data_IF_408193317081
#
_entry.id   IF_408193317081
#
_cell.length_a   1.000
_cell.length_b   1.000
_cell.length_c   1.000
_cell.angle_alpha   90.00
_cell.angle_beta   90.00
_cell.angle_gamma   90.00
#
_symmetry.space_group_name_H-M   'P 1'
#
loop_
_entity.id
_entity.type
_entity.pdbx_description
1 polymer ?
#
# COMPACT_ATOMS: atom_id res chain seq x y z
N UNK A 1 63.56 10.32 -22.82
CA UNK A 1 62.67 9.76 -22.15
C UNK A 1 61.75 9.48 -22.87
N UNK A 2 60.96 8.16 -23.27
CA UNK A 2 59.87 8.12 -23.71
C UNK A 2 58.92 7.26 -23.36
N UNK A 3 57.52 8.58 -23.79
CA UNK A 3 56.26 8.53 -22.92
C UNK A 3 55.29 6.85 -23.01
N UNK A 4 55.18 6.33 -22.05
CA UNK A 4 54.25 5.20 -22.15
C UNK A 4 53.14 5.58 -22.24
N UNK A 5 52.50 5.57 -23.65
CA UNK A 5 51.00 5.56 -24.13
C UNK A 5 50.44 4.24 -23.61
N UNK A 6 49.85 4.02 -22.62
CA UNK A 6 49.32 3.15 -22.26
C UNK A 6 47.56 2.71 -23.03
N UNK A 7 48.14 1.73 -23.89
CA UNK A 7 47.12 1.56 -24.90
C UNK A 7 45.78 1.23 -25.03
N UNK A 8 45.20 1.71 -25.47
CA UNK A 8 43.25 2.00 -25.63
C UNK A 8 42.65 0.41 -25.37
N UNK A 9 43.31 -0.58 -25.48
CA UNK A 9 43.08 -1.87 -25.02
C UNK A 9 43.11 -2.26 -23.37
N UNK A 10 43.96 -1.58 -22.98
CA UNK A 10 44.23 -1.87 -21.23
C UNK A 10 43.35 -0.50 -20.57
N UNK A 11 42.92 0.66 -21.56
CA UNK A 11 41.74 1.23 -21.08
C UNK A 11 40.67 0.72 -21.19
N UNK A 12 40.18 -0.59 -22.22
CA UNK A 12 38.96 -0.80 -22.61
C UNK A 12 38.90 -2.25 -21.20
N UNK A 13 40.17 -2.53 -21.04
CA UNK A 13 39.78 -3.91 -19.58
C UNK A 13 40.16 -2.98 -18.32
N UNK A 14 40.85 -1.65 -18.13
CA UNK A 14 40.39 -1.33 -16.95
C UNK A 14 38.60 -0.87 -16.88
N UNK A 15 38.45 -0.16 -17.63
CA UNK A 15 36.98 -0.07 -17.81
C UNK A 15 36.02 -1.61 -17.92
N UNK A 16 36.52 -2.33 -18.40
CA UNK A 16 35.50 -3.41 -18.10
C UNK A 16 35.30 -3.89 -16.59
N UNK A 17 36.72 -4.29 -15.85
CA UNK A 17 37.09 -5.03 -14.71
C UNK A 17 36.42 -3.78 -13.53
N UNK A 18 35.97 -2.52 -14.12
CA UNK A 18 35.42 -1.22 -13.22
C UNK A 18 33.31 -1.59 -13.29
N UNK A 19 33.58 -2.74 -14.03
CA UNK A 19 32.07 -3.07 -14.05
C UNK A 19 31.51 -3.39 -12.78
N UNK A 20 31.32 -2.13 -11.45
CA UNK A 20 31.25 -2.89 -10.49
C UNK A 20 29.63 -3.81 -10.52
N UNK A 21 30.16 -4.67 -9.73
CA UNK A 21 28.91 -6.36 -9.92
C UNK A 21 27.75 -4.97 -9.31
N UNK A 22 26.37 -4.87 -9.91
CA UNK A 22 25.67 -3.95 -9.22
C UNK A 22 25.03 -5.10 -8.02
N UNK A 23 25.11 -3.98 -7.24
CA UNK A 23 24.72 -5.00 -6.14
C UNK A 23 23.33 -5.30 -5.81
N UNK A 24 23.31 -6.53 -5.30
CA UNK A 24 21.88 -7.35 -5.51
C UNK A 24 21.03 -7.16 -3.88
N UNK A 25 19.56 -6.22 -4.21
CA UNK A 25 19.22 -6.27 -3.03
C UNK A 25 18.09 -7.35 -2.88
N UNK A 26 17.49 -7.68 -1.48
CA UNK A 26 16.70 -8.52 -1.10
C UNK A 26 15.61 -7.66 -0.09
N UNK A 27 13.94 -7.37 -1.24
CA UNK A 27 13.00 -7.29 -0.76
C UNK A 27 12.33 -8.31 -0.36
N UNK A 28 11.73 -8.22 1.16
CA UNK A 28 10.67 -8.95 1.73
C UNK A 28 9.14 -8.90 1.38
N UNK A 29 8.25 -9.41 1.90
CA UNK A 29 7.03 -9.78 2.27
C UNK A 29 6.48 -10.74 1.93
N UNK A 30 6.13 -11.71 3.11
CA UNK A 30 6.66 -13.36 3.12
C UNK A 30 4.43 -13.47 3.02
N UNK A 31 4.13 -12.61 3.43
CA UNK A 31 2.86 -12.90 2.95
C UNK A 31 1.89 -11.79 2.26
N UNK A 32 3.10 -11.40 1.19
CA UNK A 32 1.78 -10.23 0.09
C UNK A 32 0.73 -9.72 0.63
N UNK A 33 1.30 -8.81 2.24
CA UNK A 33 -0.54 -8.02 2.54
C UNK A 33 0.01 -6.71 1.45
N UNK A 34 1.19 -6.09 1.09
CA UNK A 34 0.63 -5.24 0.13
C UNK A 34 1.16 -5.24 -0.97
N UNK A 35 0.65 -6.43 -1.86
CA UNK A 35 1.12 -6.80 -3.14
C UNK A 35 1.16 -5.92 -4.48
N UNK A 36 0.32 -5.11 -4.17
CA UNK A 36 0.35 -3.99 -5.20
C UNK A 36 1.18 -2.54 -4.86
N UNK A 37 1.61 -2.25 -3.52
CA UNK A 37 2.54 -1.23 -3.52
C UNK A 37 3.92 -2.49 -3.80
N UNK A 38 4.24 -2.95 -3.47
CA UNK A 38 5.16 -4.27 -4.15
C UNK A 38 5.46 -3.87 -5.44
N UNK A 39 4.13 -4.04 -5.91
CA UNK A 39 4.79 -4.74 -7.90
C UNK A 39 5.28 -3.29 -7.93
N UNK A 40 4.89 -2.34 -7.69
CA UNK A 40 5.10 -0.71 -8.21
C UNK A 40 6.09 -0.26 -7.62
N UNK A 41 6.76 -1.02 -6.44
CA UNK A 41 8.00 -0.15 -5.95
C UNK A 41 9.31 -0.71 -6.79
N UNK A 42 8.68 -2.57 -6.69
CA UNK A 42 9.79 -3.14 -7.45
C UNK A 42 9.96 -3.23 -8.74
N UNK A 43 8.99 -2.73 -9.75
CA UNK A 43 9.02 -2.34 -11.26
C UNK A 43 9.57 -1.22 -11.15
N UNK A 44 9.39 -0.43 -10.33
CA UNK A 44 10.51 1.19 -10.32
C UNK A 44 11.77 1.25 -9.92
N UNK A 45 12.26 0.02 -9.14
CA UNK A 45 13.64 0.24 -8.79
C UNK A 45 14.19 -0.50 -9.71
N UNK A 46 13.88 -2.13 -10.26
CA UNK A 46 14.28 -2.35 -11.71
C UNK A 46 14.30 -1.39 -12.68
N UNK A 47 13.41 -0.33 -13.19
CA UNK A 47 13.37 0.17 -14.11
C UNK A 47 14.72 1.37 -13.93
N UNK A 48 14.95 1.46 -12.28
CA UNK A 48 16.43 2.31 -12.11
C UNK A 48 17.54 1.27 -12.37
N UNK A 49 17.36 0.22 -13.14
CA UNK A 49 18.61 -0.45 -13.12
C UNK A 49 19.13 -1.32 -11.97
N UNK A 50 18.59 -1.10 -10.65
CA UNK A 50 18.77 -2.16 -9.50
C UNK A 50 18.12 -3.40 -9.60
N UNK A 51 19.30 -4.43 -8.91
CA UNK A 51 19.07 -5.70 -8.91
C UNK A 51 18.17 -6.02 -7.83
N UNK A 52 17.19 -6.64 -8.21
CA UNK A 52 16.24 -7.21 -6.98
C UNK A 52 15.90 -8.61 -7.21
N UNK A 53 16.05 -9.04 -5.64
CA UNK A 53 15.24 -9.98 -5.52
C UNK A 53 14.09 -9.69 -4.84
N UNK A 54 13.45 -10.55 -4.71
CA UNK A 54 11.83 -10.73 -4.00
C UNK A 54 11.43 -11.95 -3.63
N UNK A 55 12.00 -11.61 -1.84
CA UNK A 55 11.59 -12.83 -1.32
C UNK A 55 9.91 -13.01 -1.22
N UNK A 56 9.01 -13.84 -1.13
CA UNK A 56 7.62 -14.10 -1.19
C UNK A 56 6.76 -15.20 -1.06
N UNK A 57 5.71 -15.54 -1.07
CA UNK A 57 4.61 -16.03 -1.53
C UNK A 57 3.99 -15.98 -2.71
N UNK A 58 2.79 -17.03 -3.50
CA UNK A 58 2.40 -16.53 -3.98
C UNK A 58 0.89 -15.84 -3.66
N UNK A 59 -0.12 -14.41 -3.96
CA UNK A 59 -0.65 -13.76 -3.60
C UNK A 59 -1.94 -14.79 -3.49
N UNK A 60 -2.41 -14.42 -2.35
CA UNK A 60 -4.13 -15.55 -1.78
C UNK A 60 -5.57 -14.96 -2.09
N UNK A 61 -5.31 -13.64 -3.00
CA UNK A 61 -6.78 -13.10 -3.32
C UNK A 61 -6.74 -12.86 -5.31
N UNK A 62 -6.63 -13.57 -6.10
CA UNK A 62 -5.99 -13.32 -7.47
C UNK A 62 -5.10 -13.66 -8.05
N UNK A 63 -4.73 -12.66 -9.07
CA UNK A 63 -3.46 -12.79 -9.93
C UNK A 63 -2.68 -11.44 -10.04
N UNK A 64 -1.97 -10.81 -9.35
CA UNK A 64 -0.48 -10.08 -9.56
C UNK A 64 0.76 -10.64 -9.91
N UNK A 65 0.80 -9.90 -11.32
CA UNK A 65 1.89 -10.69 -12.03
C UNK A 65 3.09 -10.25 -11.44
N UNK A 66 4.00 -10.90 -11.64
CA UNK A 66 5.81 -10.39 -11.11
C UNK A 66 6.12 -8.99 -12.28
N UNK A 67 6.66 -8.32 -11.35
CA UNK A 67 7.57 -6.75 -11.49
C UNK A 67 8.24 -7.23 -12.21
N UNK A 68 8.17 -6.89 -13.66
CA UNK A 68 9.75 -7.48 -15.04
C UNK A 68 10.48 -7.11 -14.08
N UNK A 69 11.64 -7.69 -14.60
CA UNK A 69 12.96 -7.43 -14.21
C UNK A 69 13.75 -8.01 -13.05
N UNK A 70 12.59 -8.31 -11.69
CA UNK A 70 13.09 -8.49 -10.73
C UNK A 70 12.90 -10.26 -10.33
N UNK A 71 13.65 -10.90 -9.79
CA UNK A 71 13.93 -11.87 -9.84
C UNK A 71 13.01 -12.32 -7.96
N UNK A 72 11.81 -13.55 -8.51
CA UNK A 72 10.86 -13.74 -7.52
C UNK A 72 11.67 -15.18 -7.05
N UNK A 73 11.35 -15.15 -5.66
CA UNK A 73 11.66 -15.94 -4.82
C UNK A 73 10.75 -16.52 -3.71
N UNK A 74 10.07 -17.75 -4.65
CA UNK A 74 8.92 -18.00 -3.54
C UNK A 74 8.85 -18.70 -2.69
N UNK A 75 9.82 -18.60 -1.97
CA UNK A 75 10.22 -19.53 -0.29
C UNK A 75 9.29 -19.56 0.83
N UNK A 76 7.73 -19.22 1.03
CA UNK A 76 7.10 -18.60 2.26
C UNK A 76 5.82 -19.28 2.16
N UNK A 77 5.30 -20.40 2.87
CA UNK A 77 4.10 -20.83 3.07
C UNK A 77 3.46 -22.09 2.12
N UNK A 78 4.44 -22.47 1.48
CA UNK A 78 4.35 -23.61 0.47
C UNK A 78 3.33 -24.94 1.01
N UNK A 79 3.85 -25.19 1.45
CA UNK A 79 2.72 -26.82 2.54
C UNK A 79 1.75 -25.60 2.78
N UNK A 80 1.70 -24.69 3.55
CA UNK A 80 0.21 -23.82 3.62
C UNK A 80 -0.84 -23.83 2.84
N UNK A 81 -0.30 -23.03 1.55
CA UNK A 81 -0.91 -23.11 0.33
C UNK A 81 -1.08 -24.46 -0.29
N UNK A 82 -0.74 -25.32 0.14
CA UNK A 82 -1.18 -26.82 -0.90
C UNK A 82 -2.41 -27.71 0.05
N UNK A 83 -2.14 -27.25 1.67
CA UNK A 83 -3.40 -27.32 2.23
C UNK A 83 -4.63 -26.45 2.20
N UNK A 84 -4.33 -25.28 1.76
CA UNK A 84 -5.40 -24.68 1.22
C UNK A 84 -5.98 -24.47 -0.13
N UNK A 85 -5.94 -25.69 -0.79
CA UNK A 85 -6.41 -26.46 -1.73
C UNK A 85 -7.31 -27.62 -1.37
N UNK A 86 -6.50 -28.33 -0.51
CA UNK A 86 -7.53 -29.35 0.10
C UNK A 86 -8.27 -29.40 1.04
N UNK A 87 -8.09 -28.45 2.14
CA UNK A 87 -8.74 -28.05 2.99
C UNK A 87 -9.10 -26.25 3.51
N UNK A 88 -10.71 -25.75 3.40
CA UNK A 88 -10.70 -24.54 3.81
C UNK A 88 -10.88 -24.34 5.05
N UNK A 89 -10.23 -25.63 5.86
CA UNK A 89 -10.00 -24.65 7.57
C UNK A 89 -8.87 -24.38 8.21
N UNK A 90 -9.48 -22.50 7.97
CA UNK A 90 -8.64 -21.41 8.95
C UNK A 90 -7.58 -22.03 9.95
N UNK A 91 -7.63 -22.62 10.69
CA UNK A 91 -6.96 -23.56 11.94
C UNK A 91 -5.89 -23.99 11.31
N UNK A 92 -6.03 -24.99 10.55
CA UNK A 92 -5.41 -25.80 10.05
C UNK A 92 -4.04 -25.14 9.11
N UNK A 93 -4.59 -24.11 8.48
CA UNK A 93 -3.89 -23.21 7.50
C UNK A 93 -3.14 -22.51 7.99
N UNK A 94 -3.17 -21.98 9.64
CA UNK A 94 -2.69 -21.06 10.52
C UNK A 94 -1.50 -22.09 11.34
N UNK A 95 -2.23 -23.51 11.63
CA UNK A 95 -1.04 -24.03 12.43
C UNK A 95 0.19 -24.17 11.42
N UNK A 96 -0.05 -24.51 9.99
CA UNK A 96 0.85 -24.75 8.94
C UNK A 96 1.99 -23.62 9.08
N UNK A 97 1.32 -22.62 8.77
CA UNK A 97 1.79 -21.01 8.49
C UNK A 97 2.81 -20.79 10.10
N UNK A 98 2.54 -21.55 11.24
CA UNK A 98 3.13 -21.22 11.93
C UNK A 98 4.79 -22.12 12.45
N UNK A 99 4.61 -23.52 11.77
CA UNK A 99 5.36 -24.22 11.46
C UNK A 99 6.46 -24.14 10.74
N UNK A 100 6.07 -23.04 9.29
CA UNK A 100 6.35 -23.28 8.04
C UNK A 100 7.58 -22.20 8.37
N UNK A 101 7.09 -21.27 8.72
CA UNK A 101 7.59 -19.82 9.25
C UNK A 101 9.24 -19.86 9.50
N UNK A 102 9.51 -20.12 10.45
CA UNK A 102 10.60 -20.47 10.79
C UNK A 102 11.84 -21.31 9.91
N UNK A 103 11.30 -22.00 9.38
CA UNK A 103 11.77 -23.19 8.33
C UNK A 103 12.18 -22.32 7.35
N UNK A 104 11.16 -21.62 6.70
CA UNK A 104 11.51 -20.80 5.52
C UNK A 104 11.82 -19.51 6.00
N UNK A 105 12.41 -18.78 7.13
CA UNK A 105 13.22 -17.81 7.34
C UNK A 105 14.86 -18.88 7.57
N UNK A 106 14.86 -20.17 7.96
CA UNK A 106 16.54 -20.30 7.56
C UNK A 106 16.33 -20.72 6.35
N UNK A 107 15.61 -21.29 5.44
CA UNK A 107 15.84 -21.06 3.62
C UNK A 107 16.53 -19.74 3.40
N UNK A 108 15.61 -18.18 3.74
CA UNK A 108 15.88 -17.22 3.51
C UNK A 108 17.43 -16.88 3.60
N UNK A 109 17.38 -17.15 5.12
CA UNK A 109 18.96 -16.89 5.82
C UNK A 109 20.11 -17.48 4.93
N UNK A 110 20.12 -18.79 4.62
CA UNK A 110 21.09 -19.63 3.99
C UNK A 110 21.34 -18.98 2.62
N UNK A 111 19.92 -18.67 1.83
CA UNK A 111 19.95 -18.19 0.52
C UNK A 111 21.04 -16.46 0.52
N UNK A 112 20.68 -15.75 1.41
CA UNK A 112 21.38 -14.54 1.72
C UNK A 112 22.74 -14.96 2.10
N UNK A 113 23.26 -15.90 2.59
CA UNK A 113 24.79 -16.23 2.65
C UNK A 113 25.27 -16.64 1.67
N UNK A 114 24.22 -17.88 0.89
CA UNK A 114 25.17 -17.83 -0.52
C UNK A 114 25.26 -17.14 -1.60
N UNK A 115 24.05 -15.83 -1.98
CA UNK A 115 24.30 -15.25 -2.78
C UNK A 115 24.93 -14.32 -2.35
N UNK A 116 25.82 -13.59 -0.74
CA UNK A 116 26.28 -12.52 -0.22
C UNK A 116 25.71 -11.67 -0.65
N UNK A 117 24.35 -11.72 -0.31
CA UNK A 117 23.73 -10.63 -0.18
C UNK A 117 23.91 -9.29 1.19
N UNK A 118 24.19 -7.88 0.54
CA UNK A 118 24.32 -6.94 1.70
C UNK A 118 23.67 -6.23 2.28
N UNK A 119 22.13 -6.24 1.52
CA UNK A 119 21.20 -5.35 1.92
C UNK A 119 19.59 -6.21 2.09
N UNK A 120 19.32 -6.18 2.80
CA UNK A 120 17.85 -6.46 3.16
C UNK A 120 16.76 -6.06 3.58
N UNK A 121 15.23 -5.38 2.86
CA UNK A 121 14.67 -5.15 3.12
C UNK A 121 12.97 -5.25 3.48
N UNK A 122 12.54 -5.26 4.40
CA UNK A 122 11.55 -6.08 5.19
C UNK A 122 10.34 -4.96 4.71
N UNK A 123 9.30 -5.30 4.03
CA UNK A 123 8.34 -4.61 3.65
C UNK A 123 7.24 -4.91 4.66
N UNK A 124 6.84 -5.81 5.23
CA UNK A 124 6.10 -6.42 6.26
C UNK A 124 7.02 -7.26 7.29
N UNK A 125 6.55 -6.98 8.67
CA UNK A 125 6.80 -7.52 9.89
C UNK A 125 5.58 -8.82 9.88
N UNK A 126 6.07 -9.75 9.84
CA UNK A 126 5.28 -11.32 9.97
C UNK A 126 4.74 -11.47 11.26
N UNK A 127 5.61 -11.88 12.24
CA UNK A 127 6.45 -12.21 13.43
C UNK A 127 6.98 -11.60 14.40
N UNK A 128 7.12 -10.54 15.47
CA UNK A 128 7.82 -10.00 15.40
C UNK A 128 9.09 -10.09 16.41
N UNK A 129 8.47 -11.35 17.22
CA UNK A 129 9.49 -12.23 17.90
C UNK A 129 10.45 -12.92 17.00
N UNK A 130 10.13 -13.90 15.94
CA UNK A 130 11.02 -14.48 14.89
C UNK A 130 11.64 -13.77 13.66
N UNK A 131 10.99 -12.64 13.66
CA UNK A 131 11.22 -11.20 12.60
C UNK A 131 12.62 -10.59 12.83
N UNK A 132 12.38 -10.73 14.69
CA UNK A 132 13.65 -10.00 15.24
C UNK A 132 14.92 -10.77 15.39
N UNK A 133 14.97 -12.20 15.64
CA UNK A 133 15.89 -12.91 15.88
C UNK A 133 16.71 -12.80 14.08
N UNK A 134 15.88 -12.97 12.89
CA UNK A 134 16.37 -13.27 11.78
C UNK A 134 16.84 -11.79 11.31
N UNK A 135 16.71 -10.68 11.87
CA UNK A 135 17.37 -9.35 11.79
C UNK A 135 18.58 -9.84 12.06
N UNK A 136 18.82 -9.92 13.54
CA UNK A 136 19.99 -10.12 14.49
C UNK A 136 20.94 -10.83 13.32
N UNK A 137 20.69 -12.12 13.23
CA UNK A 137 21.44 -12.90 12.24
C UNK A 137 21.86 -12.16 10.94
N UNK A 138 20.78 -11.69 9.92
CA UNK A 138 21.07 -10.68 8.81
C UNK A 138 22.17 -9.91 9.11
N UNK A 139 22.40 -9.12 10.45
CA UNK A 139 23.50 -8.20 11.14
C UNK A 139 24.46 -8.99 11.21
N UNK A 140 24.25 -10.29 11.55
CA UNK A 140 25.70 -10.53 12.11
C UNK A 140 26.75 -11.72 11.21
N UNK A 141 25.66 -11.85 9.96
CA UNK A 141 26.39 -12.25 8.77
C UNK A 141 26.72 -10.64 7.89
N UNK A 142 26.76 -9.45 8.04
CA UNK A 142 27.47 -8.47 7.50
C UNK A 142 26.26 -7.54 6.80
N UNK A 143 24.47 -8.08 7.07
CA UNK A 143 23.97 -7.19 6.19
C UNK A 143 23.47 -6.19 6.61
N UNK A 144 23.12 -5.35 5.93
CA UNK A 144 22.18 -3.84 6.52
C UNK A 144 20.67 -4.08 5.99
N UNK A 145 20.03 -4.33 6.91
CA UNK A 145 18.05 -4.21 7.43
C UNK A 145 17.43 -2.91 7.26
N UNK A 146 16.69 -2.89 6.51
CA UNK A 146 15.78 -1.65 6.04
C UNK A 146 14.69 -2.33 6.61
N UNK A 147 13.57 -1.74 7.45
CA UNK A 147 11.96 -1.84 6.86
C UNK A 147 11.33 -0.46 6.88
N UNK A 148 10.60 -0.91 5.80
CA UNK A 148 9.46 0.19 5.51
C UNK A 148 8.38 -0.23 6.55
N UNK A 149 7.73 0.98 7.40
CA UNK A 149 6.79 0.76 8.12
C UNK A 149 5.71 1.33 7.82
N UNK A 150 4.87 0.43 7.11
CA UNK A 150 3.53 1.04 6.30
C UNK A 150 2.56 1.92 7.55
N UNK A 151 2.63 1.02 8.66
CA UNK A 151 2.02 1.79 10.03
C UNK A 151 3.38 1.58 11.04
N UNK A 152 2.69 2.85 11.89
CA UNK A 152 3.84 2.55 12.86
C UNK A 152 3.53 1.55 14.61
N UNK A 153 2.26 0.97 14.22
CA UNK A 153 1.92 0.07 15.20
C UNK A 153 0.99 -0.57 14.73
N UNK A 154 0.27 -1.84 14.33
CA UNK A 154 -0.69 -2.75 14.22
C UNK A 154 -2.34 -1.75 14.68
N UNK A 155 -3.19 -1.52 13.72
CA UNK A 155 -4.40 -0.52 13.96
C UNK A 155 -5.00 -1.63 15.13
N UNK A 156 -5.05 -2.29 15.59
CA UNK A 156 -5.90 -3.22 16.84
C UNK A 156 -4.34 -3.80 17.67
N UNK A 157 -3.63 -2.75 18.38
CA UNK A 157 -2.59 -3.35 19.10
C UNK A 157 -3.03 -4.33 20.48
N UNK A 158 -2.57 -5.30 20.54
CA UNK A 158 -2.84 -6.01 21.55
C UNK A 158 -1.41 -5.40 22.82
N UNK A 159 -2.09 -6.33 23.89
CA UNK A 159 -0.94 -5.92 24.79
C UNK A 159 0.65 -5.89 24.79
N UNK A 160 1.76 -5.29 24.87
CA UNK A 160 2.88 -5.15 24.51
C UNK A 160 3.49 -5.38 23.17
N UNK A 161 2.23 -5.11 22.17
CA UNK A 161 3.05 -4.90 20.75
C UNK A 161 3.57 -3.77 20.14
N UNK A 162 3.61 -2.85 20.80
CA UNK A 162 4.16 -1.38 20.61
C UNK A 162 5.73 -1.91 21.12
N UNK A 163 5.79 -2.65 22.52
CA UNK A 163 7.20 -2.95 22.34
C UNK A 163 8.14 -3.72 21.97
N UNK A 164 7.43 -4.74 21.45
CA UNK A 164 7.93 -5.66 20.17
C UNK A 164 8.03 -4.77 19.13
N UNK A 165 7.08 -3.98 18.59
CA UNK A 165 7.53 -3.29 17.26
C UNK A 165 8.87 -2.13 17.52
N UNK A 166 9.16 -1.36 18.44
CA UNK A 166 10.15 -0.84 19.05
C UNK A 166 11.54 -1.22 18.88
N UNK A 167 11.47 -2.31 19.85
CA UNK A 167 12.56 -3.81 19.78
C UNK A 167 12.94 -3.61 18.03
N UNK A 168 12.06 -4.00 17.08
CA UNK A 168 12.54 -4.11 16.04
C UNK A 168 13.24 -2.67 15.18
N UNK A 169 12.24 -1.67 15.34
CA UNK A 169 12.73 -0.61 14.71
C UNK A 169 14.20 0.05 15.41
N UNK A 170 14.45 -0.02 17.14
CA UNK A 170 15.54 -0.02 17.22
C UNK A 170 17.03 -1.02 16.68
N UNK A 171 16.77 -1.62 16.58
CA UNK A 171 17.51 -3.28 15.39
C UNK A 171 17.50 -2.75 14.01
N UNK A 172 16.91 -2.87 13.34
CA UNK A 172 17.11 -2.07 11.86
C UNK A 172 17.76 -1.32 11.69
N UNK A 173 18.70 -1.13 10.42
CA UNK A 173 19.95 0.00 10.26
C UNK A 173 19.15 1.25 9.49
N UNK A 174 18.30 1.11 9.23
CA UNK A 174 17.33 2.22 8.57
C UNK A 174 15.85 2.00 8.44
N UNK A 175 15.00 3.18 8.61
CA UNK A 175 13.44 3.02 8.42
C UNK A 175 12.67 3.95 7.51
N UNK A 176 11.68 2.95 6.84
CA UNK A 176 11.39 3.99 5.63
C UNK A 176 9.63 4.51 6.00
N UNK A 177 9.42 5.79 7.10
CA UNK A 177 8.05 6.00 7.38
C UNK A 177 7.61 6.63 5.91
N UNK A 178 6.28 5.72 5.55
CA UNK A 178 5.14 6.70 4.56
C UNK A 178 4.53 7.80 4.78
N UNK A 179 4.69 7.91 5.81
CA UNK A 179 3.91 9.68 6.79
C UNK A 179 5.02 10.09 7.39
N UNK A 180 4.86 11.76 7.45
CA UNK A 180 5.12 12.27 8.83
C UNK A 180 4.94 11.75 10.12
N UNK A 181 3.70 11.29 10.32
CA UNK A 181 2.80 11.03 11.12
C UNK A 181 3.55 9.65 11.75
N UNK A 182 3.83 8.86 10.73
CA UNK A 182 4.21 7.75 11.10
C UNK A 182 5.87 7.70 11.68
N UNK A 183 6.47 8.77 11.28
CA UNK A 183 7.91 8.87 11.73
C UNK A 183 7.45 9.12 12.90
N UNK A 184 6.43 10.25 13.45
CA UNK A 184 6.76 10.98 14.52
C UNK A 184 6.20 10.12 15.54
N UNK A 185 5.21 9.13 15.16
CA UNK A 185 4.70 8.08 16.47
C UNK A 185 5.95 6.95 16.46
N UNK A 186 6.83 6.56 15.71
CA UNK A 186 7.81 5.95 15.49
C UNK A 186 8.59 6.43 16.49
N UNK A 187 8.82 7.78 16.81
CA UNK A 187 10.01 8.41 17.35
C UNK A 187 9.64 8.78 19.22
N UNK A 188 8.47 9.09 18.98
CA UNK A 188 7.76 9.25 20.34
C UNK A 188 8.01 8.11 21.17
N UNK A 189 7.26 7.11 20.15
CA UNK A 189 7.33 5.80 21.56
C UNK A 189 8.10 4.78 21.41
N UNK A 190 9.21 4.80 20.68
CA UNK A 190 10.86 4.32 20.25
C UNK A 190 11.57 4.70 20.78
N UNK A 191 11.72 5.91 20.95
CA UNK A 191 13.41 7.02 21.21
C UNK A 191 14.05 6.66 19.93
N UNK A 192 13.73 6.58 18.41
CA UNK A 192 14.47 6.55 17.37
C UNK A 192 14.51 7.59 16.93
N UNK A 193 16.07 8.15 16.88
CA UNK A 193 16.33 9.36 16.11
C UNK A 193 16.17 9.68 14.75
N UNK A 194 15.98 11.22 14.35
CA UNK A 194 15.25 11.23 13.04
C UNK A 194 15.75 10.76 11.90
N UNK A 195 17.52 10.69 11.79
CA UNK A 195 18.34 10.56 10.82
C UNK A 195 18.19 8.82 10.56
N UNK A 196 17.71 8.44 11.08
CA UNK A 196 17.45 6.56 11.14
C UNK A 196 16.39 6.42 10.57
N UNK A 197 15.29 7.50 10.13
CA UNK A 197 13.84 7.79 9.33
C UNK A 197 13.85 8.65 8.44
N UNK A 198 13.79 7.93 7.31
CA UNK A 198 13.39 8.85 6.00
C UNK A 198 11.81 8.38 5.48
N UNK A 199 11.15 9.59 5.41
CA UNK A 199 9.95 9.45 5.36
C UNK A 199 9.29 9.61 3.38
N UNK A 200 9.05 8.43 2.81
CA UNK A 200 8.84 8.12 1.49
C UNK A 200 7.36 7.68 1.24
N UNK A 201 6.98 8.87 0.49
CA UNK A 201 5.06 8.69 0.54
C UNK A 201 4.65 7.31 -0.25
N UNK A 202 3.80 6.67 -0.07
CA UNK A 202 3.19 5.92 -0.95
C UNK A 202 3.05 5.85 -2.41
N UNK A 203 3.52 5.54 -3.41
CA UNK A 203 3.26 5.78 -4.55
C UNK A 203 2.00 5.71 -5.41
N UNK A 204 1.59 6.28 -7.06
CA UNK A 204 0.70 5.88 -7.32
C UNK A 204 0.47 4.54 -8.04
N UNK A 205 -0.30 4.02 -8.63
CA UNK A 205 -0.76 2.65 -8.99
C UNK A 205 -0.83 2.46 -10.56
N UNK A 206 -0.12 3.66 -10.95
CA UNK A 206 -0.23 3.61 -12.61
C UNK A 206 0.37 2.05 -13.30
N UNK A 207 1.53 1.61 -12.69
CA UNK A 207 2.17 1.03 -13.40
C UNK A 207 1.88 -0.55 -13.14
N UNK A 208 1.24 -0.48 -12.02
CA UNK A 208 0.18 -1.62 -12.06
C UNK A 208 -0.70 -1.93 -12.80
N UNK A 209 -2.01 -0.72 -12.62
CA UNK A 209 -2.73 -0.45 -13.79
C UNK A 209 -2.60 -0.21 -15.03
N UNK A 210 -1.80 0.10 -16.01
CA UNK A 210 -1.03 -0.25 -17.25
C UNK A 210 -1.50 -1.85 -17.80
N UNK A 211 -1.36 -2.98 -16.61
CA UNK A 211 -1.35 -4.16 -16.80
C UNK A 211 -2.51 -4.95 -17.28
N UNK A 212 -3.28 -4.33 -16.17
CA UNK A 212 -4.66 -4.82 -16.33
C UNK A 212 -5.69 -4.04 -17.24
N UNK A 213 -6.47 -4.58 -18.02
CA UNK A 213 -7.40 -4.27 -18.68
C UNK A 213 -8.44 -3.19 -17.97
N UNK A 214 -9.25 -2.92 -17.98
CA UNK A 214 -10.79 -1.86 -17.07
C UNK A 214 -11.80 -2.95 -17.26
N UNK A 215 -12.43 -3.81 -16.54
CA UNK A 215 -13.99 -4.18 -16.78
C UNK A 215 -14.80 -3.19 -16.89
N UNK A 216 -14.51 -2.62 -18.13
CA UNK A 216 -15.54 -2.19 -18.72
C UNK A 216 -17.21 -2.50 -19.06
N UNK A 217 -17.13 -3.56 -18.92
CA UNK A 217 -18.86 -4.00 -18.37
C UNK A 217 -19.23 -3.53 -17.25
N UNK A 218 -18.43 -3.96 -16.35
CA UNK A 218 -18.57 -3.58 -15.01
C UNK A 218 -19.05 -1.90 -14.86
N UNK A 219 -18.13 -0.93 -15.68
CA UNK A 219 -18.15 0.26 -15.49
C UNK A 219 -19.26 1.01 -16.02
N UNK A 220 -19.86 0.07 -17.53
CA UNK A 220 -21.27 0.60 -17.80
C UNK A 220 -22.55 0.02 -16.75
N UNK A 221 -22.23 -1.09 -16.56
CA UNK A 221 -23.59 -1.25 -15.56
C UNK A 221 -23.86 -0.40 -14.43
N UNK A 222 -22.30 -0.07 -13.65
CA UNK A 222 -22.51 0.61 -12.92
C UNK A 222 -23.00 2.18 -13.09
N UNK A 223 -22.51 2.66 -14.47
CA UNK A 223 -23.17 3.83 -14.82
C UNK A 223 -24.28 4.01 -15.30
N UNK A 224 -24.62 2.99 -16.08
CA UNK A 224 -26.23 2.74 -16.68
C UNK A 224 -27.60 2.63 -15.43
N UNK A 225 -26.75 2.07 -13.94
CA UNK A 225 -27.63 1.97 -12.64
C UNK A 225 -28.03 3.71 -12.34
N UNK A 226 -26.71 4.20 -12.47
CA UNK A 226 -26.64 5.26 -11.51
C UNK A 226 -27.30 6.66 -12.51
N UNK A 227 -26.89 6.46 -13.76
CA UNK A 227 -27.79 7.26 -14.54
C UNK A 227 -26.40 8.45 -14.79
N UNK A 228 -26.92 9.71 -14.36
CA UNK A 228 -26.37 11.15 -14.82
C UNK A 228 -25.99 11.48 -13.12
N UNK A 229 -26.26 10.94 -11.95
CA UNK A 229 -26.27 10.72 -10.95
C UNK A 229 -24.78 11.08 -10.32
N UNK A 230 -24.18 11.97 -9.45
CA UNK A 230 -22.86 11.98 -8.99
C UNK A 230 -22.57 10.92 -8.07
N UNK A 231 -21.89 10.07 -8.25
CA UNK A 231 -21.49 8.79 -7.67
C UNK A 231 -20.34 8.99 -6.56
N UNK A 232 -20.69 8.72 -5.31
CA UNK A 232 -20.25 9.10 -4.27
C UNK A 232 -19.69 7.64 -3.33
N UNK A 233 -18.46 7.52 -3.11
CA UNK A 233 -18.05 6.24 -3.26
C UNK A 233 -17.02 6.04 -1.52
N UNK A 234 -17.29 4.70 -1.02
CA UNK A 234 -16.28 3.93 -0.02
C UNK A 234 -15.85 2.78 -1.21
N UNK A 235 -14.62 2.74 -0.93
CA UNK A 235 -13.41 1.52 -1.57
C UNK A 235 -12.37 0.98 -0.15
N UNK A 236 -13.31 -0.17 -0.07
CA UNK A 236 -11.86 -1.28 0.24
C UNK A 236 -12.30 -2.21 1.48
N UNK A 237 -11.86 -2.97 2.30
CA UNK A 237 -12.05 -3.81 3.41
C UNK A 237 -13.15 -2.84 4.33
N UNK A 238 -14.11 -3.82 4.84
CA UNK A 238 -14.94 -3.02 5.53
C UNK A 238 -14.20 -3.45 6.68
N UNK A 239 -14.07 -2.63 7.69
CA UNK A 239 -13.51 -2.96 9.12
C UNK A 239 -14.21 -1.90 10.11
N UNK A 240 -13.82 -1.69 10.99
CA UNK A 240 -14.81 -0.75 12.10
C UNK A 240 -14.05 0.43 12.10
N UNK A 241 -12.76 0.28 12.10
CA UNK A 241 -11.80 1.43 12.23
C UNK A 241 -11.90 2.29 10.62
N UNK A 242 -12.67 1.69 9.74
CA UNK A 242 -12.72 2.47 8.41
C UNK A 242 -14.01 3.28 8.34
N UNK A 243 -14.98 3.39 9.38
CA UNK A 243 -15.80 4.21 9.60
C UNK A 243 -17.01 4.15 8.52
N UNK A 244 -17.16 3.17 7.91
CA UNK A 244 -17.92 2.83 7.17
C UNK A 244 -19.77 3.56 7.40
N UNK A 245 -19.67 2.71 8.46
CA UNK A 245 -21.09 3.30 9.38
C UNK A 245 -21.44 4.96 9.20
N UNK A 246 -20.65 5.63 9.67
CA UNK A 246 -20.39 7.15 9.88
C UNK A 246 -21.23 7.50 8.04
N UNK A 247 -20.62 7.26 6.85
CA UNK A 247 -20.94 7.62 5.63
C UNK A 247 -21.96 6.77 5.34
N UNK A 248 -22.31 5.97 5.62
CA UNK A 248 -24.01 5.65 5.52
C UNK A 248 -25.40 6.38 6.38
N UNK A 249 -25.00 6.61 7.55
CA UNK A 249 -25.68 7.79 8.23
C UNK A 249 -25.62 8.89 7.84
N UNK A 250 -24.75 9.50 6.57
CA UNK A 250 -24.84 10.58 5.86
C UNK A 250 -25.57 10.55 4.70
N UNK A 251 -26.21 9.23 4.21
CA UNK A 251 -26.65 9.29 3.17
C UNK A 251 -28.00 10.03 3.01
N UNK A 252 -28.83 10.11 3.90
CA UNK A 252 -29.77 10.80 4.17
C UNK A 252 -29.91 12.59 3.72
N UNK A 253 -28.85 13.09 4.36
CA UNK A 253 -27.73 14.33 4.72
C UNK A 253 -27.41 14.40 3.15
N UNK A 254 -26.71 14.03 2.51
CA UNK A 254 -25.78 14.42 1.38
C UNK A 254 -27.51 14.28 -0.05
N UNK A 255 -28.27 13.34 0.48
CA UNK A 255 -29.77 13.38 -0.32
C UNK A 255 -30.38 14.55 -0.51
N UNK A 256 -30.35 14.87 0.53
CA UNK A 256 -30.83 16.51 0.89
C UNK A 256 -30.41 17.54 0.48
N UNK A 257 -29.00 17.12 0.36
CA UNK A 257 -28.00 18.70 -0.57
C UNK A 257 -27.92 17.83 -1.40
N UNK A 258 -28.14 17.07 -1.85
CA UNK A 258 -28.04 16.49 -3.54
C UNK A 258 -28.44 15.17 -4.01
N UNK A 259 -29.60 16.04 -4.28
CA UNK A 259 -30.97 15.12 -5.05
C UNK A 259 -30.51 13.95 -5.95
N UNK A 260 -29.42 14.76 -6.64
CA UNK A 260 -29.02 13.42 -8.02
C UNK A 260 -27.77 12.87 -7.28
N UNK A 261 -27.50 12.57 -5.82
CA UNK A 261 -26.61 11.68 -5.53
C UNK A 261 -27.08 10.08 -5.92
N UNK A 262 -25.88 9.24 -6.09
CA UNK A 262 -25.69 7.90 -6.17
C UNK A 262 -24.24 6.75 -5.41
N UNK A 263 -24.75 6.44 -4.07
CA UNK A 263 -23.63 5.56 -3.76
C UNK A 263 -22.88 4.75 -4.28
N UNK A 264 -21.95 4.12 -3.87
CA UNK A 264 -21.11 3.30 -4.02
C UNK A 264 -20.41 2.60 -3.24
N UNK A 265 -20.61 1.57 -2.71
CA UNK A 265 -19.96 0.78 -1.53
C UNK A 265 -19.18 -0.78 -1.91
N UNK A 266 -18.31 -0.53 -2.48
CA UNK A 266 -17.33 -1.91 -2.50
C UNK A 266 -16.15 -2.47 -1.79
N UNK A 267 -15.93 -3.77 -1.13
CA UNK A 267 -15.03 -4.30 -0.62
C UNK A 267 -15.66 -5.85 0.47
N UNK A 268 -14.61 -6.38 0.56
CA UNK A 268 -14.80 -7.60 1.30
C UNK A 268 -14.97 -6.91 3.00
N UNK A 269 -16.29 -7.53 3.58
CA UNK A 269 -16.53 -7.55 4.54
C UNK A 269 -15.55 -8.75 5.39
N UNK A 270 -14.98 -7.94 6.44
CA UNK A 270 -13.67 -8.87 6.82
C UNK A 270 -14.42 -8.57 8.78
N UNK A 271 -14.82 -7.64 9.09
CA UNK A 271 -15.65 -8.11 10.65
C UNK A 271 -17.20 -7.79 10.40
N UNK A 272 -17.85 -8.72 11.33
CA UNK A 272 -18.93 -8.41 11.27
C UNK A 272 -19.79 -9.41 10.00
N UNK A 273 -21.05 -9.49 9.92
CA UNK A 273 -21.76 -10.09 8.44
C UNK A 273 -22.30 -9.46 7.24
N UNK A 274 -22.18 -9.74 6.61
CA UNK A 274 -22.72 -9.04 5.25
C UNK A 274 -24.15 -8.81 5.30
N UNK A 275 -24.85 -9.36 5.70
CA UNK A 275 -26.14 -9.16 5.85
C UNK A 275 -26.87 -8.35 6.87
N UNK A 276 -26.17 -7.83 7.72
CA UNK A 276 -26.11 -6.82 8.50
C UNK A 276 -25.93 -5.38 8.19
N UNK A 277 -24.46 -5.54 7.16
CA UNK A 277 -24.73 -4.15 6.34
C UNK A 277 -25.47 -4.46 5.09
N UNK A 278 -26.29 -5.26 4.49
CA UNK A 278 -27.37 -4.93 3.56
C UNK A 278 -28.37 -4.73 3.72
N UNK A 279 -28.56 -4.94 5.27
CA UNK A 279 -30.00 -4.41 5.75
C UNK A 279 -29.93 -3.09 6.35
N UNK A 280 -28.57 -2.55 6.82
CA UNK A 280 -28.29 -1.14 7.01
C UNK A 280 -28.60 -0.77 5.96
N UNK A 281 -28.11 -0.43 4.65
CA UNK A 281 -28.06 -0.03 3.41
C UNK A 281 -29.28 0.43 3.19
N UNK A 282 -30.33 -0.99 3.02
CA UNK A 282 -31.97 -0.56 3.04
C UNK A 282 -32.63 0.30 3.81
N UNK A 283 -32.07 0.16 5.37
CA UNK A 283 -32.88 1.09 6.04
C UNK A 283 -32.26 2.65 5.84
N UNK A 284 -30.78 2.94 5.03
CA UNK A 284 -30.99 4.31 4.93
C UNK A 284 -31.05 5.02 3.87
N UNK A 285 -31.04 4.31 2.38
CA UNK A 285 -31.24 4.74 1.05
C UNK A 285 -32.25 3.97 0.35
N UNK A 286 -32.84 4.48 -0.75
CA UNK A 286 -33.19 3.49 -1.51
C UNK A 286 -32.63 2.85 -2.60
N UNK A 287 -32.80 1.26 -2.52
CA UNK A 287 -31.34 0.41 -3.80
C UNK A 287 -31.21 0.70 -5.01
N UNK A 288 -32.40 1.60 -5.66
CA UNK A 288 -32.36 2.16 -6.60
C UNK A 288 -31.15 3.26 -6.53
N UNK A 289 -30.88 4.18 -5.75
CA UNK A 289 -29.72 4.95 -5.58
C UNK A 289 -28.43 4.24 -4.94
N UNK A 290 -28.39 3.03 -4.86
CA UNK A 290 -27.38 2.08 -4.18
C UNK A 290 -26.49 1.60 -5.29
N UNK A 291 -25.30 1.06 -5.04
CA UNK A 291 -24.75 -0.06 -5.59
C UNK A 291 -23.66 -0.71 -4.54
N UNK A 292 -23.82 -2.26 -4.26
CA UNK A 292 -22.73 -2.92 -3.39
C UNK A 292 -22.19 -3.54 -4.64
N UNK A 293 -20.73 -3.91 -3.59
CA UNK A 293 -20.51 -5.50 -4.37
C UNK A 293 -19.24 -5.85 -2.56
N UNK A 294 -19.95 -6.51 -2.34
CA UNK A 294 -19.18 -6.65 -0.71
C UNK A 294 -18.47 -8.30 -1.15
N UNK A 295 -17.44 -7.98 -1.80
CA UNK A 295 -16.27 -9.10 -2.19
C UNK A 295 -14.78 -9.02 -2.07
N UNK A 296 -13.98 -9.34 -2.32
CA UNK A 296 -12.67 -9.08 -2.61
C UNK A 296 -12.04 -8.60 -4.14
N UNK A 297 -12.25 -7.34 -4.50
CA UNK A 297 -12.21 -6.51 -5.51
C UNK A 297 -10.89 -6.93 -6.46
N UNK A 298 -10.61 -7.44 -7.75
CA UNK A 298 -9.87 -7.48 -8.32
C UNK A 298 -9.36 -6.14 -9.22
N UNK A 299 -8.14 -5.99 -9.27
CA UNK A 299 -7.42 -4.99 -9.78
C UNK A 299 -8.37 -3.63 -11.05
N UNK A 300 -9.06 -4.99 -11.75
CA UNK A 300 -9.78 -4.62 -12.98
C UNK A 300 -10.86 -3.87 -12.70
N UNK A 301 -11.52 -4.66 -11.80
CA UNK A 301 -12.47 -3.64 -11.18
C UNK A 301 -12.42 -3.02 -10.59
N UNK A 302 -11.27 -2.77 -9.68
CA UNK A 302 -11.06 -1.29 -8.90
C UNK A 302 -10.74 -0.25 -10.18
N UNK A 303 -10.10 -0.61 -10.71
CA UNK A 303 -9.99 0.71 -11.85
C UNK A 303 -11.81 0.63 -12.87
N UNK A 304 -12.44 -0.56 -12.94
CA UNK A 304 -13.57 0.06 -13.69
C UNK A 304 -14.65 1.09 -12.48
N UNK A 305 -14.56 0.60 -11.03
CA UNK A 305 -15.05 1.80 -10.28
C UNK A 305 -14.48 2.67 -9.92
N UNK A 306 -13.17 2.95 -10.34
CA UNK A 306 -12.77 4.26 -10.13
C UNK A 306 -12.51 5.00 -11.39
N UNK A 307 -13.12 4.43 -12.41
CA UNK A 307 -13.61 5.11 -14.09
C UNK A 307 -14.81 6.03 -13.66
N UNK A 308 -15.46 5.45 -12.72
CA UNK A 308 -16.84 6.15 -12.45
C UNK A 308 -17.76 6.98 -11.04
N UNK A 309 -16.68 6.40 -10.66
CA UNK A 309 -16.60 7.56 -8.90
C UNK A 309 -16.71 8.68 -9.40
N UNK A 310 -17.27 9.38 -8.69
CA UNK A 310 -17.05 11.40 -8.71
C UNK A 310 -16.48 11.98 -7.71
N UNK A 311 -16.48 10.99 -6.25
CA UNK A 311 -15.81 11.44 -4.75
C UNK A 311 -15.58 9.91 -4.19
N UNK A 312 -14.31 9.92 -3.76
CA UNK A 312 -13.85 8.84 -2.70
C UNK A 312 -14.04 9.38 -0.88
N UNK A 313 -15.01 8.93 -0.45
CA UNK A 313 -15.39 8.83 1.16
C UNK A 313 -14.08 8.25 1.92
N UNK A 314 -13.49 9.08 3.08
CA UNK A 314 -12.60 7.69 3.60
C UNK A 314 -13.10 8.40 4.84
N UNK A 315 -13.67 7.74 5.52
CA UNK A 315 -14.54 7.98 6.85
C UNK A 315 -14.05 7.82 8.12
N UNK A 316 -13.03 7.16 7.75
CA UNK A 316 -12.11 6.77 8.45
C UNK A 316 -11.90 7.15 10.59
N UNK A 317 -11.13 6.55 11.35
CA UNK A 317 -11.53 6.32 12.57
C UNK A 317 -9.93 6.67 13.20
N UNK A 318 -9.52 5.34 12.70
CA UNK A 318 -7.67 5.52 12.65
C UNK A 318 -7.32 5.33 11.40
N UNK A 319 -6.11 6.01 11.24
CA UNK A 319 -5.48 5.29 9.84
C UNK A 319 -4.13 6.20 9.91
N UNK A 320 -2.76 5.18 9.48
CA UNK A 320 -1.47 5.75 9.57
C UNK A 320 -1.36 6.57 7.48
N UNK A 321 -1.74 5.69 6.83
CA UNK A 321 -2.13 5.97 5.44
C UNK A 321 -3.14 5.47 4.82
N UNK A 322 -3.25 6.52 3.36
CA UNK A 322 -4.25 5.31 2.40
C UNK A 322 -4.07 4.90 1.14
N UNK A 323 -3.65 3.38 0.77
CA UNK A 323 -3.39 3.50 -0.84
C UNK A 323 -4.86 3.89 -1.62
N UNK A 324 -5.87 3.59 -1.29
CA UNK A 324 -6.89 4.34 -1.85
C UNK A 324 -6.84 5.68 -2.61
N UNK A 325 -6.71 6.63 -1.42
CA UNK A 325 -6.31 8.01 -1.96
C UNK A 325 -5.34 8.30 -3.52
N UNK A 326 -4.10 7.37 -3.06
CA UNK A 326 -3.30 7.34 -4.48
C UNK A 326 -4.08 6.71 -5.89
N UNK A 327 -4.97 6.11 -5.59
CA UNK A 327 -5.47 5.02 -6.16
C UNK A 327 -6.53 6.49 -7.29
N UNK A 328 -7.44 6.76 -5.94
CA UNK A 328 -8.42 7.80 -6.28
C UNK A 328 -7.47 8.28 -7.36
N UNK A 329 -6.81 9.59 -7.16
CA UNK A 329 -5.45 10.31 -7.25
C UNK A 329 -5.05 9.86 -9.27
N UNK A 330 -4.90 9.05 -8.77
CA UNK A 330 -4.37 8.07 -10.35
C UNK A 330 -5.27 8.42 -11.46
N UNK A 331 -6.60 8.20 -11.07
CA UNK A 331 -7.61 8.62 -12.25
C UNK A 331 -8.73 10.15 -12.21
N UNK A 332 -7.94 10.73 -10.81
CA UNK A 332 -8.69 11.95 -10.88
C UNK A 332 -10.13 12.62 -9.90
N UNK A 333 -9.50 11.11 -8.94
CA UNK A 333 -11.29 11.57 -8.28
C UNK A 333 -10.64 12.29 -7.35
N UNK A 334 -11.35 13.07 -6.65
CA UNK A 334 -11.01 13.83 -5.32
C UNK A 334 -11.43 12.89 -4.06
N UNK A 335 -11.05 13.06 -2.78
CA UNK A 335 -11.11 12.22 -1.62
C UNK A 335 -11.50 13.47 -0.89
N UNK A 336 -12.77 13.03 0.02
CA UNK A 336 -12.95 13.25 1.72
C UNK A 336 -12.36 12.51 2.22
N UNK A 337 -11.55 12.86 2.97
CA UNK A 337 -10.89 11.94 4.23
C UNK A 337 -11.01 12.42 5.35
N UNK A 338 -10.93 11.72 6.84
CA UNK A 338 -11.02 12.57 8.31
C UNK A 338 -9.31 12.83 8.52
N UNK A 339 -9.59 13.74 9.66
CA UNK A 339 -8.39 14.26 10.25
C UNK A 339 -7.69 13.33 10.81
N UNK A 340 -7.33 12.19 10.71
CA UNK A 340 -6.60 10.84 11.50
C UNK A 340 -5.08 10.73 11.15
N UNK A 341 -4.11 10.43 11.78
CA UNK A 341 -3.00 10.14 11.33
C UNK A 341 -2.36 10.76 10.15
N UNK A 342 -1.77 9.98 9.32
CA UNK A 342 -0.99 10.54 8.14
C UNK A 342 -1.92 10.84 7.01
N UNK A 343 -3.61 10.79 7.10
CA UNK A 343 -4.50 11.22 5.91
C UNK A 343 -4.33 12.28 5.70
N UNK A 344 -4.07 13.41 6.27
CA UNK A 344 -4.36 15.00 6.26
C UNK A 344 -3.04 15.20 5.27
N UNK A 345 -1.70 14.18 5.63
CA UNK A 345 -0.51 14.69 4.83
C UNK A 345 -0.88 14.10 3.03
N UNK A 346 -1.57 13.63 3.04
CA UNK A 346 -2.35 13.27 1.55
C UNK A 346 -3.24 14.35 0.77
N UNK A 347 -3.67 15.03 1.36
CA UNK A 347 -4.69 16.02 0.51
C UNK A 347 -4.81 17.34 1.02
N UNK A 348 -4.63 17.91 0.02
CA UNK A 348 -4.57 19.48 0.21
C UNK A 348 -6.24 19.95 -0.12
N UNK A 349 -6.44 20.76 0.98
CA UNK A 349 -8.13 20.61 1.49
C UNK A 349 -7.86 22.45 0.50
N UNK A 350 -9.44 21.62 -0.10
CA UNK A 350 -10.39 22.76 -1.62
C UNK A 350 -9.66 22.63 -2.83
N UNK A 351 -8.24 21.62 -2.54
CA UNK A 351 -7.88 21.66 -3.79
C UNK A 351 -7.94 19.93 -4.52
N UNK A 352 -7.27 18.57 -3.97
CA UNK A 352 -7.44 17.64 -3.92
C UNK A 352 -8.50 16.79 -3.54
N UNK A 353 -9.16 17.85 -2.36
CA UNK A 353 -10.61 17.01 -1.36
C UNK A 353 -10.31 18.02 -0.46
N UNK A 354 -11.10 17.14 0.47
CA UNK A 354 -11.89 18.14 1.83
C UNK A 354 -11.21 16.85 3.09
N UNK A 355 -10.66 18.11 4.08
CA UNK A 355 -10.72 17.29 5.45
C UNK A 355 -11.61 17.03 6.49
N UNK A 356 -12.01 16.29 7.29
CA UNK A 356 -13.25 16.79 7.89
C UNK A 356 -12.85 16.00 9.06
N UNK A 357 -13.93 16.24 10.40
CA UNK A 357 -13.66 15.40 11.58
C UNK A 357 -14.15 14.22 11.47
N UNK A 358 -13.96 13.45 12.42
CA UNK A 358 -14.18 11.94 12.22
C UNK A 358 -15.41 11.47 13.35
N UNK A 359 -16.12 10.76 12.52
CA UNK A 359 -17.37 10.57 12.94
C UNK A 359 -18.27 11.14 12.97
N UNK A 360 -18.66 12.22 12.00
CA UNK A 360 -19.02 13.54 11.70
C UNK A 360 -20.56 13.14 10.17
N UNK A 361 -21.57 12.59 10.37
CA UNK A 361 -22.25 12.46 9.36
C UNK A 361 -22.33 14.03 8.11
N UNK A 362 -22.79 14.78 9.08
CA UNK A 362 -23.11 16.26 8.87
C UNK A 362 -21.69 16.75 7.77
N UNK A 363 -20.84 16.32 8.30
CA UNK A 363 -19.15 16.94 7.80
C UNK A 363 -19.22 16.40 6.12
N UNK A 364 -19.55 15.11 6.33
CA UNK A 364 -19.16 14.61 5.09
C UNK A 364 -20.42 15.04 4.03
N UNK A 365 -21.45 15.34 4.12
CA UNK A 365 -22.53 15.95 3.62
C UNK A 365 -22.09 17.43 3.11
N UNK A 366 -21.42 17.82 4.03
CA UNK A 366 -20.92 19.57 3.69
C UNK A 366 -20.08 19.16 2.90
N UNK A 367 -18.87 18.68 3.19
CA UNK A 367 -17.58 18.29 1.95
C UNK A 367 -18.16 17.80 0.91
N UNK A 368 -19.40 16.90 0.60
CA UNK A 368 -19.78 16.34 -1.05
C UNK A 368 -20.08 17.59 -0.96
N UNK A 369 -21.19 18.30 -0.78
CA UNK A 369 -21.67 19.23 -0.90
C UNK A 369 -20.73 20.72 -1.76
N UNK A 370 -19.58 20.82 -1.14
CA UNK A 370 -18.30 21.53 -1.70
C UNK A 370 -17.90 21.37 -2.74
N UNK A 371 -17.40 19.86 -2.71
CA UNK A 371 -17.04 19.16 -4.00
C UNK A 371 -17.77 19.41 -5.47
N UNK A 372 -19.13 19.54 -5.49
CA UNK A 372 -20.18 19.71 -6.41
C UNK A 372 -20.23 21.06 -6.15
N UNK A 373 -19.91 22.47 -5.96
CA UNK A 373 -20.50 23.74 -5.82
C UNK A 373 -19.02 24.33 -6.80
N UNK A 374 -20.26 24.83 -7.63
CA UNK A 374 -19.10 26.25 -8.74
C UNK A 374 -18.18 25.60 -9.56
N UNK A 375 -18.59 24.37 -9.98
CA UNK A 375 -17.47 23.75 -10.87
C UNK A 375 -16.09 23.36 -10.08
N UNK A 376 -16.15 23.04 -8.61
CA UNK A 376 -14.97 22.74 -7.59
C UNK A 376 -14.23 21.38 -8.58
N UNK A 377 -15.27 20.49 -8.76
CA UNK A 377 -15.21 19.18 -8.93
C UNK A 377 -14.24 18.85 -10.14
N UNK A 378 -14.26 19.87 -11.43
CA UNK A 378 -13.41 20.01 -12.20
C UNK A 378 -11.76 20.36 -12.05
N UNK A 379 -11.60 20.81 -11.52
CA UNK A 379 -10.25 21.87 -10.71
C UNK A 379 -9.91 20.72 -10.03
N UNK A 380 -10.87 20.27 -8.70
CA UNK A 380 -10.16 19.13 -8.02
C UNK A 380 -9.57 18.04 -8.73
N UNK A 381 -10.26 17.25 -9.43
CA UNK A 381 -10.19 16.24 -10.32
C UNK A 381 -8.73 16.69 -11.34
N UNK A 382 -8.38 17.56 -11.84
CA UNK A 382 -7.25 18.01 -12.74
C UNK A 382 -6.08 18.21 -11.41
N UNK A 383 -6.21 18.67 -10.29
CA UNK A 383 -5.02 18.55 -8.94
C UNK A 383 -4.85 17.61 -8.75
N UNK A 384 -5.88 16.48 -8.33
CA UNK A 384 -5.76 14.91 -7.91
C UNK A 384 -4.91 14.29 -8.80
N UNK A 385 -4.68 14.58 -10.12
CA UNK A 385 -4.21 13.74 -11.13
C UNK A 385 -2.43 14.16 -11.00
N UNK A 386 -2.75 15.39 -11.36
CA UNK A 386 -1.58 16.25 -11.12
C UNK A 386 -0.93 16.03 -9.78
N UNK A 387 -1.23 15.43 -8.39
CA UNK A 387 -0.44 15.44 -7.26
C UNK A 387 -0.11 14.02 -7.10
N UNK A 388 -0.92 13.02 -8.03
CA UNK A 388 -0.38 11.32 -8.47
C UNK A 388 0.46 11.54 -8.55
N UNK A 389 1.10 12.89 -10.38
CA UNK A 389 2.39 12.73 -10.89
C UNK A 389 3.07 13.45 -10.11
N UNK A 390 3.57 13.90 -9.49
CA UNK A 390 4.28 14.96 -8.77
C UNK A 390 4.70 14.59 -7.51
N UNK A 391 3.41 14.14 -6.64
CA UNK A 391 3.65 13.98 -4.83
C UNK A 391 4.10 12.43 -5.17
N UNK A 392 3.56 11.35 -5.11
CA UNK A 392 3.00 10.62 -5.64
C UNK A 392 3.77 9.36 -6.93
N UNK A 393 4.83 9.60 -7.32
CA UNK A 393 5.74 9.39 -8.78
C UNK A 393 6.37 8.39 -7.59
N UNK A 394 6.53 7.08 -8.20
CA UNK A 394 7.10 6.27 -8.25
C UNK A 394 8.60 6.29 -8.68
N UNK A 395 9.00 6.32 -9.85
CA UNK A 395 10.71 7.37 -10.10
C UNK A 395 10.99 8.00 -9.01
N UNK A 396 10.49 8.85 -8.40
CA UNK A 396 11.49 9.59 -7.61
C UNK A 396 11.01 8.71 -6.38
N UNK A 397 10.18 7.91 -6.06
CA UNK A 397 9.94 7.21 -4.58
C UNK A 397 11.21 5.89 -4.79
N UNK A 398 11.68 5.62 -5.92
CA UNK A 398 12.60 4.64 -6.14
C UNK A 398 14.05 5.30 -6.33
N UNK A 399 14.22 6.29 -6.70
CA UNK A 399 15.31 6.97 -6.68
C UNK A 399 15.76 7.34 -5.25
N UNK A 400 14.80 7.43 -3.95
CA UNK A 400 14.99 7.88 -3.02
C UNK A 400 14.94 6.22 -1.99
N UNK A 401 14.40 5.42 -2.41
CA UNK A 401 14.36 3.97 -1.87
C UNK A 401 16.16 4.00 -2.24
N UNK A 402 16.66 3.73 -3.64
CA UNK A 402 17.53 3.45 -3.75
C UNK A 402 18.84 4.07 -2.86
N UNK A 403 18.45 5.57 -3.05
CA UNK A 403 19.55 6.10 -2.35
C UNK A 403 19.62 5.88 -0.53
N UNK A 404 18.66 5.28 -0.22
CA UNK A 404 18.67 4.40 1.23
C UNK A 404 19.60 3.23 1.36
N UNK A 405 19.32 2.58 0.44
CA UNK A 405 20.02 1.65 0.09
C UNK A 405 21.79 1.97 0.27
N UNK A 406 22.18 2.62 -0.74
CA UNK A 406 22.97 3.29 -0.75
C UNK A 406 23.80 3.58 1.09
N UNK A 407 23.12 4.59 0.83
CA UNK A 407 23.60 5.05 2.39
C UNK A 407 24.17 4.24 3.54
N UNK A 408 23.13 3.06 3.77
CA UNK A 408 23.27 2.20 5.21
C UNK A 408 24.63 1.31 4.67
N UNK A 409 25.30 1.04 3.17
CA UNK A 409 26.37 0.16 3.02
C UNK A 409 27.46 1.44 3.30
N UNK A 410 27.69 2.49 3.17
CA UNK A 410 28.64 3.74 3.27
C UNK A 410 28.95 3.65 4.94
#
# INVERSE_FOLDING_TARGET
MPDFKLSAENRRRTKALTCSMKQTYLVIDACQFSANYNYCLLDALAKKGERIVYATTKFAHGHIPDPPDVTVFRCFFFLARLAGVVTSSGPVRRFLRAIEYPLNLFILLAYVLIKRIKVVHFIWIVSPWLDYWLIRLLQLAGCRVIYTAHNPFPHEPKAGDIRKYCRIYQKVNHIIALTQYTRNEIMAHCGISAEKISVLPHGDYEALFSRYGVNNKLAKEVRQKAGNRKIIAFLGHIRPYKGLEVFVDAFRLIKQRIPDSFFLITGSVLVGDKKDWEEKFAESCKLEDLWTDLRFVPVEDIKAYLSVIDVLIQPYISASQSGNTVMAYATGVPVISTNVGGLTEMIEEGKTGYVIAPGDPEAIADAVSKCFKNDNYKKMSQNARRAATEQFNWKKIAEQTAAVYRQVIS
#
